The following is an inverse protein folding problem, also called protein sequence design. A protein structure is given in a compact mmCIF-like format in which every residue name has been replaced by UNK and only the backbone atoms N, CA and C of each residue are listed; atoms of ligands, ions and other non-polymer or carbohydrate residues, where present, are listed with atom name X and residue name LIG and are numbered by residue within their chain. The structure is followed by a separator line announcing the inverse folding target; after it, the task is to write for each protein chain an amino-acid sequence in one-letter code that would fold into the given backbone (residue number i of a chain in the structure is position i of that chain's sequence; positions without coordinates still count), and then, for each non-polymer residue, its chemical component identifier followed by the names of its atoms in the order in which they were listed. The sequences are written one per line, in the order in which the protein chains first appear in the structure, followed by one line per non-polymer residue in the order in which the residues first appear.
data_IF_086936705472
#
_entry.id   IF_086936705472
#
_cell.length_a   1.000
_cell.length_b   1.000
_cell.length_c   1.000
_cell.angle_alpha   90.00
_cell.angle_beta   90.00
_cell.angle_gamma   90.00
#
_symmetry.space_group_name_H-M   'P 1'
#
loop_
_entity.id
_entity.type
_entity.pdbx_description
1 polymer ?
#
# COMPACT_ATOMS: atom_id res chain seq x y z
N UNK A 1 7.19 10.98 -0.78
CA UNK A 1 8.28 10.65 -0.29
C UNK A 1 8.78 9.55 -1.73
N UNK A 2 9.93 9.72 -1.78
CA UNK A 2 10.67 8.78 -3.02
C UNK A 2 10.47 7.18 -2.46
N UNK A 3 10.20 6.51 -3.21
CA UNK A 3 10.41 5.18 -3.44
C UNK A 3 11.73 4.73 -2.39
N UNK A 4 12.73 4.96 -2.57
CA UNK A 4 13.91 4.57 -1.76
C UNK A 4 13.67 5.05 -0.27
N UNK A 5 13.23 6.19 0.04
CA UNK A 5 13.20 6.49 1.41
C UNK A 5 12.09 5.57 2.24
N UNK A 6 11.10 5.53 1.38
CA UNK A 6 9.83 4.44 1.95
C UNK A 6 10.84 2.76 2.03
N UNK A 7 11.33 2.14 1.22
CA UNK A 7 12.23 0.97 1.53
C UNK A 7 13.07 1.21 2.50
N UNK A 8 14.12 2.22 2.44
CA UNK A 8 14.83 2.46 3.76
C UNK A 8 14.17 2.56 5.55
N UNK A 9 13.09 3.29 5.59
CA UNK A 9 12.53 3.66 6.93
C UNK A 9 11.93 2.01 6.88
N UNK A 10 11.21 1.36 6.04
CA UNK A 10 10.92 -0.07 6.28
C UNK A 10 11.96 -1.05 6.23
N UNK A 11 13.16 -0.69 6.39
CA UNK A 11 14.27 -2.01 6.18
C UNK A 11 13.87 -2.93 5.60
N UNK A 12 13.45 -2.70 4.10
CA UNK A 12 13.34 -3.85 3.39
C UNK A 12 13.65 -3.59 1.78
N UNK A 13 13.96 -4.45 1.01
CA UNK A 13 14.51 -4.40 -0.82
C UNK A 13 13.46 -4.71 -1.54
N UNK A 14 13.58 -4.00 -2.51
CA UNK A 14 13.10 -4.60 -3.76
C UNK A 14 13.57 -5.31 -4.42
N UNK A 15 12.77 -6.48 -5.35
CA UNK A 15 13.20 -7.21 -6.27
C UNK A 15 11.83 -7.21 -7.44
N UNK A 16 12.82 -6.85 -8.71
CA UNK A 16 11.77 -7.03 -9.80
C UNK A 16 11.43 -7.75 -10.90
N UNK A 17 9.91 -8.12 -11.00
CA UNK A 17 10.02 -8.98 -11.97
C UNK A 17 9.08 -8.81 -12.94
N UNK A 18 8.92 -9.69 -14.15
CA UNK A 18 8.07 -8.84 -15.36
C UNK A 18 6.44 -10.26 -15.26
N UNK A 19 5.61 -9.96 -16.06
CA UNK A 19 4.12 -10.60 -16.05
C UNK A 19 4.34 -11.55 -16.36
N UNK A 20 5.49 -11.87 -17.41
CA UNK A 20 5.80 -13.76 -18.04
C UNK A 20 6.46 -14.45 -16.90
N UNK A 21 6.78 -13.84 -15.03
CA UNK A 21 7.11 -14.92 -14.39
C UNK A 21 5.99 -14.99 -13.37
N UNK A 22 5.30 -13.85 -13.05
CA UNK A 22 4.19 -14.00 -12.24
C UNK A 22 3.28 -13.61 -12.50
N UNK A 23 1.59 -13.72 -12.67
CA UNK A 23 0.49 -12.80 -13.17
C UNK A 23 0.33 -12.00 -12.05
N UNK A 24 0.79 -11.63 -11.08
CA UNK A 24 0.30 -10.59 -10.42
C UNK A 24 0.99 -9.02 -10.06
N UNK A 25 0.84 -8.07 -9.27
CA UNK A 25 1.46 -6.94 -9.46
C UNK A 25 2.50 -6.86 -8.46
N UNK A 26 2.21 -7.65 -7.36
CA UNK A 26 3.33 -7.64 -6.15
C UNK A 26 3.21 -8.57 -4.86
N UNK A 27 4.32 -8.85 -4.25
CA UNK A 27 4.34 -9.71 -3.07
C UNK A 27 5.06 -9.54 -2.20
N UNK A 28 4.92 -9.60 -0.91
CA UNK A 28 6.36 -9.43 -0.03
C UNK A 28 6.87 -11.20 0.81
N UNK A 29 7.63 -11.35 0.63
CA UNK A 29 8.94 -12.18 1.41
C UNK A 29 8.99 -11.63 2.35
N UNK A 30 8.47 -11.31 3.86
CA UNK A 30 8.31 -11.53 5.12
C UNK A 30 9.49 -11.84 5.94
N UNK A 31 10.06 -13.26 4.98
CA UNK A 31 11.25 -13.72 6.02
C UNK A 31 12.58 -12.92 5.34
N UNK A 32 12.38 -12.63 3.71
CA UNK A 32 13.78 -11.90 3.67
C UNK A 32 13.78 -10.51 3.37
N UNK A 33 12.22 -9.90 3.89
CA UNK A 33 12.22 -8.51 3.69
C UNK A 33 12.20 -7.93 2.37
N UNK A 34 11.67 -8.41 1.46
CA UNK A 34 12.04 -8.40 0.26
C UNK A 34 10.78 -8.13 -0.49
N UNK A 35 10.42 -6.93 -0.95
CA UNK A 35 9.18 -6.61 -1.83
C UNK A 35 9.55 -6.68 -3.44
N UNK A 36 8.34 -7.78 -4.02
CA UNK A 36 8.61 -8.31 -5.25
C UNK A 36 7.18 -7.71 -5.57
N UNK A 37 8.10 -7.09 -7.06
CA UNK A 37 6.74 -5.90 -7.86
C UNK A 37 6.85 -6.21 -9.13
N UNK A 38 5.96 -6.16 -9.66
CA UNK A 38 5.84 -6.31 -11.39
C UNK A 38 6.37 -4.93 -12.00
N UNK A 39 7.53 -5.01 -12.72
CA UNK A 39 8.13 -4.01 -13.22
C UNK A 39 7.92 -3.04 -14.63
N UNK A 40 6.56 -3.87 -14.85
CA UNK A 40 5.78 -2.95 -15.99
C UNK A 40 4.14 -2.12 -15.18
N UNK A 41 4.24 -1.50 -13.97
CA UNK A 41 3.26 -1.00 -13.29
C UNK A 41 3.65 0.19 -13.57
N UNK A 42 2.89 1.09 -13.92
CA UNK A 42 3.22 2.71 -13.44
C UNK A 42 3.10 3.34 -12.08
N UNK A 43 3.45 4.73 -11.52
CA UNK A 43 3.95 4.99 -10.70
C UNK A 43 3.50 4.98 -9.82
N UNK A 44 1.91 5.23 -10.08
CA UNK A 44 0.92 5.15 -8.80
C UNK A 44 0.60 3.75 -8.62
N UNK A 45 0.36 2.99 -9.46
CA UNK A 45 0.10 1.60 -8.91
C UNK A 45 1.63 0.91 -8.28
N UNK A 46 2.55 0.97 -8.58
CA UNK A 46 3.39 1.01 -8.20
C UNK A 46 3.84 1.31 -6.53
N UNK A 47 3.63 2.59 -6.66
CA UNK A 47 3.56 2.83 -5.02
C UNK A 47 2.54 2.36 -4.48
N UNK A 48 0.98 2.04 -4.82
CA UNK A 48 0.31 1.64 -3.77
C UNK A 48 0.37 0.06 -3.84
N UNK A 49 0.48 -0.88 -4.33
CA UNK A 49 1.68 -2.09 -4.17
C UNK A 49 2.37 -2.03 -3.37
N UNK A 50 3.49 -1.50 -3.26
CA UNK A 50 4.36 -1.42 -2.51
C UNK A 50 3.50 -1.28 -0.57
N UNK A 51 3.33 0.12 -0.81
CA UNK A 51 2.99 0.42 0.17
C UNK A 51 1.40 -0.55 1.37
N UNK A 52 0.92 -1.49 0.13
CA UNK A 52 0.02 -2.88 0.53
C UNK A 52 0.64 -3.79 0.99
N UNK A 53 1.78 -4.35 0.31
CA UNK A 53 2.69 -5.31 0.45
C UNK A 53 3.40 -4.84 1.68
N UNK A 54 3.77 -3.75 2.50
CA UNK A 54 4.28 -3.03 3.61
C UNK A 54 3.17 -3.35 5.02
N UNK A 55 2.45 -3.35 4.28
CA UNK A 55 1.17 -3.48 5.33
C UNK A 55 1.02 -5.02 5.84
N UNK A 56 1.75 -5.71 5.19
CA UNK A 56 1.55 -7.36 5.57
C UNK A 56 2.33 -7.92 6.51
N UNK A 57 3.94 -6.64 6.44
CA UNK A 57 5.48 -7.40 7.09
C UNK A 57 4.98 -7.80 8.59
N UNK A 58 4.14 -7.07 9.51
CA UNK A 58 3.98 -7.07 10.80
C UNK A 58 2.60 -8.74 10.86
N UNK A 59 2.17 -9.58 9.39
CA UNK A 59 1.11 -10.30 10.06
C UNK A 59 1.71 -11.33 10.36
N UNK A 60 1.46 -12.28 11.07
CA UNK A 60 1.47 -13.72 11.27
C UNK A 60 1.27 -14.97 10.52
N UNK A 61 2.07 -15.37 9.08
CA UNK A 61 1.82 -16.24 8.27
C UNK A 61 1.00 -17.42 8.79
N UNK A 62 0.90 -17.95 10.00
CA UNK A 62 -0.07 -19.18 10.41
C UNK A 62 -1.52 -18.66 10.66
N UNK A 63 -1.71 -17.61 10.72
CA UNK A 63 -2.75 -16.50 11.26
C UNK A 63 -3.05 -16.77 9.62
N UNK A 64 -2.85 -16.61 8.64
CA UNK A 64 -3.20 -16.04 7.53
C UNK A 64 -4.45 -16.42 6.92
N UNK A 65 -4.72 -18.02 6.48
CA UNK A 65 -5.43 -18.07 6.36
C UNK A 65 -6.85 -18.02 7.12
N UNK A 66 -6.90 -17.97 8.38
CA UNK A 66 -8.32 -17.65 9.19
C UNK A 66 -8.59 -15.84 9.04
N UNK A 67 -7.19 -15.70 9.26
CA UNK A 67 -7.45 -14.15 9.61
C UNK A 67 -7.61 -13.09 7.85
N UNK A 68 -7.33 -13.83 6.87
CA UNK A 68 -7.05 -13.03 5.48
C UNK A 68 -7.53 -11.87 5.56
N UNK A 69 -9.15 -11.99 5.49
CA UNK A 69 -10.09 -10.79 5.32
C UNK A 69 -9.12 -9.44 6.19
N UNK A 70 -9.30 -9.60 7.43
CA UNK A 70 -8.55 -8.82 8.23
C UNK A 70 -7.11 -8.45 8.21
N UNK A 71 -6.59 -9.16 7.41
CA UNK A 71 -5.19 -8.76 6.85
C UNK A 71 -5.44 -8.05 5.71
N UNK A 72 -5.74 -8.36 4.89
CA UNK A 72 -6.68 -7.02 3.81
C UNK A 72 -6.39 -6.20 4.18
N UNK A 73 -7.82 -6.22 4.78
CA UNK A 73 -8.32 -4.84 5.04
C UNK A 73 -7.44 -3.85 6.21
N UNK A 74 -6.35 -4.44 7.09
CA UNK A 74 -4.85 -4.08 7.87
C UNK A 74 -4.11 -3.07 6.55
N UNK A 75 -3.76 -4.34 5.78
CA UNK A 75 -3.05 -3.76 4.56
C UNK A 75 -3.46 -2.59 3.57
N UNK A 76 -4.78 -2.68 3.32
CA UNK A 76 -5.47 -1.47 2.28
C UNK A 76 -5.43 -0.38 3.05
N UNK A 77 -5.79 -0.31 4.57
CA UNK A 77 -5.41 1.08 5.67
C UNK A 77 -4.02 1.24 5.67
N UNK A 78 -3.03 0.63 5.71
CA UNK A 78 -2.05 0.70 5.78
C UNK A 78 -1.66 1.39 4.46
N UNK A 79 -2.15 1.31 3.66
CA UNK A 79 -1.86 1.47 2.31
C UNK A 79 -2.52 2.89 1.54
N UNK A 80 -3.69 3.10 2.35
CA UNK A 80 -4.41 4.66 2.19
C UNK A 80 -3.74 5.84 3.10
N UNK A 81 -3.23 4.65 4.28
CA UNK A 81 -2.29 5.80 5.71
C UNK A 81 -1.06 6.59 4.92
N UNK A 82 -0.33 5.69 4.15
CA UNK A 82 0.80 5.83 3.59
C UNK A 82 0.80 7.21 1.95
N UNK A 83 -0.30 6.82 1.41
CA UNK A 83 -1.16 7.24 0.23
C UNK A 83 -1.23 8.97 0.90
N UNK A 84 -2.34 8.85 1.58
CA UNK A 84 -2.89 10.34 2.11
C UNK A 84 -0.92 11.07 2.94
N UNK A 85 -0.21 10.85 3.65
CA UNK A 85 0.44 11.01 3.71
C UNK A 85 1.55 11.22 3.09
N UNK A 86 1.34 11.04 1.52
CA UNK A 86 2.03 11.47 0.33
C UNK A 86 1.66 12.32 -0.34
N UNK A 87 0.32 12.94 0.04
CA UNK A 87 -0.18 13.70 -0.49
C UNK A 87 -0.45 15.50 -0.11
N UNK A 88 -0.98 16.35 -0.94
CA UNK A 88 -0.83 17.69 -0.20
C UNK A 88 -2.18 17.95 0.07
N UNK A 89 -2.10 18.11 1.65
CA UNK A 89 -3.32 18.45 2.47
C UNK A 89 -4.32 19.42 2.13
N UNK A 90 -2.99 20.71 1.19
CA UNK A 90 -3.96 22.01 0.79
C UNK A 90 -4.98 20.97 -0.45
N UNK A 91 -6.17 21.75 -0.28
CA UNK A 91 -7.27 22.11 -0.94
C UNK A 91 -7.57 19.85 -1.19
N UNK A 92 -7.09 19.44 -0.23
CA UNK A 92 -7.23 17.76 -0.20
C UNK A 92 -8.89 17.62 -0.59
N UNK A 93 -9.16 16.57 -1.65
CA UNK A 93 -10.55 16.20 -2.06
C UNK A 93 -10.41 14.73 -2.39
N UNK A 94 -11.12 14.09 -1.09
CA UNK A 94 -11.26 12.18 -1.38
C UNK A 94 -11.50 11.68 -2.92
N UNK A 95 -12.21 12.71 -3.88
CA UNK A 95 -13.40 11.99 -5.00
C UNK A 95 -11.67 11.99 -5.96
N UNK A 96 -11.06 13.39 -6.27
CA UNK A 96 -10.11 12.67 -6.99
C UNK A 96 -8.80 12.26 -6.11
N UNK A 97 -8.38 12.04 -5.19
CA UNK A 97 -7.51 11.35 -4.82
C UNK A 97 -8.00 9.49 -5.15
N UNK A 98 -9.09 9.47 -4.81
CA UNK A 98 -9.65 8.19 -4.83
C UNK A 98 -9.57 7.55 -6.82
N UNK A 99 -9.73 8.91 -7.74
CA UNK A 99 -9.55 8.36 -8.93
C UNK A 99 -8.25 8.80 -9.41
N UNK A 100 -7.43 9.32 -8.28
CA UNK A 100 -5.45 9.27 -8.85
C UNK A 100 -5.07 7.43 -8.54
N UNK A 101 -5.70 7.12 -7.31
CA UNK A 101 -4.61 5.80 -7.00
C UNK A 101 -5.76 4.89 -7.65
N UNK A 102 -6.75 4.83 -8.29
CA UNK A 102 -7.83 3.98 -8.49
C UNK A 102 -8.08 3.31 -7.87
N UNK A 103 -8.62 3.97 -6.56
CA UNK A 103 -9.72 3.16 -5.03
C UNK A 103 -11.03 3.09 -5.71
N UNK A 104 -11.88 2.22 -5.44
CA UNK A 104 -13.04 1.82 -5.66
C UNK A 104 -14.44 1.51 -5.33
N UNK A 105 -13.66 1.40 -3.92
CA UNK A 105 -14.79 0.32 -2.50
C UNK A 105 -15.18 1.39 -1.65
N UNK A 106 -16.41 1.30 -1.29
CA UNK A 106 -16.51 1.97 -0.40
C UNK A 106 -15.64 1.70 1.30
N UNK A 107 -15.11 0.85 1.35
CA UNK A 107 -14.59 0.63 2.67
C UNK A 107 -12.90 1.54 2.61
N UNK A 108 -12.45 1.67 0.88
CA UNK A 108 -11.60 2.52 0.28
C UNK A 108 -11.57 3.91 0.90
N UNK A 109 -13.12 4.28 0.79
CA UNK A 109 -13.41 5.78 0.76
C UNK A 109 -13.50 5.93 1.99
N UNK A 110 -14.05 5.34 3.19
CA UNK A 110 -14.49 4.99 4.15
C UNK A 110 -12.61 5.04 5.35
N UNK A 111 -11.76 4.92 4.55
CA UNK A 111 -10.46 4.77 5.18
C UNK A 111 -9.77 5.92 5.00
N UNK A 112 -10.07 6.26 3.52
CA UNK A 112 -9.74 7.83 3.31
C UNK A 112 -9.67 8.76 4.05
N UNK A 113 -10.84 9.13 4.65
CA UNK A 113 -11.77 10.02 4.96
C UNK A 113 -11.00 10.13 6.52
N UNK A 114 -10.86 8.69 7.28
CA UNK A 114 -10.48 8.33 8.55
C UNK A 114 -8.99 8.88 8.92
N UNK A 115 -8.17 8.52 7.18
CA UNK A 115 -7.07 8.60 7.93
C UNK A 115 -6.75 10.38 7.21
N UNK A 116 -7.45 10.68 6.79
CA UNK A 116 -7.63 12.32 6.35
C UNK A 116 -7.72 13.41 7.66
N UNK A 117 -8.95 12.43 8.44
CA UNK A 117 -9.01 13.06 9.54
C UNK A 117 -8.04 13.39 10.92
N UNK A 118 -7.40 12.15 10.56
CA UNK A 118 -6.40 12.04 11.97
C UNK A 118 -5.32 12.81 11.44
N UNK A 119 -4.76 13.53 10.64
CA UNK A 119 -3.54 14.16 10.25
C UNK A 119 -4.42 15.69 10.09
N UNK A 120 -5.30 16.00 10.03
CA UNK A 120 -5.98 17.66 10.32
C UNK A 120 -6.69 17.57 11.92
N UNK A 121 -6.90 16.46 12.41
CA UNK A 121 -7.09 16.72 14.00
C UNK A 121 -5.55 16.56 14.85
N UNK A 122 -4.29 16.55 14.61
CA UNK A 122 -2.89 16.67 15.44
C UNK A 122 -2.53 18.20 14.92
#
# INVERSE_FOLDING_TARGET
MPEKELLEQFNVSICEFSSSQWPRDGFIDPINRVVYINRGLDQYTRLKVILHELGHLEHDPKHYERLREKYEAQANRNMICGLVENESLDDFNYVRFMKKYNLTTICDETFIKNEYLKLIET
#
